data_IF_372572814876
#
_entry.id   IF_372572814876
#
_cell.length_a   1.000
_cell.length_b   1.000
_cell.length_c   1.000
_cell.angle_alpha   90.00
_cell.angle_beta   90.00
_cell.angle_gamma   90.00
#
_symmetry.space_group_name_H-M   'P 1'
#
loop_
_entity.id
_entity.type
_entity.pdbx_description
1 polymer ?
#
# COMPACT_ATOMS: atom_id res chain seq x y z
N UNK A 1 23.97 32.12 20.78
CA UNK A 1 23.22 31.68 20.13
C UNK A 1 23.77 30.61 18.68
N UNK A 2 24.83 30.67 18.55
CA UNK A 2 25.76 29.40 17.98
C UNK A 2 26.76 28.31 18.01
N UNK A 3 26.52 28.40 19.52
CA UNK A 3 27.13 27.22 20.39
C UNK A 3 26.43 25.84 20.82
N UNK A 4 25.09 26.17 20.56
CA UNK A 4 24.13 24.74 20.50
C UNK A 4 24.39 24.10 19.71
N UNK A 5 24.20 24.67 18.30
CA UNK A 5 24.09 23.91 17.35
C UNK A 5 25.36 23.04 16.81
N UNK A 6 26.87 23.39 17.73
CA UNK A 6 27.89 22.41 17.20
C UNK A 6 28.12 21.48 18.31
N UNK A 7 27.12 21.52 19.74
CA UNK A 7 27.16 20.29 20.31
C UNK A 7 26.55 19.52 19.93
N UNK A 8 25.10 19.46 19.11
CA UNK A 8 24.13 18.25 18.46
C UNK A 8 24.55 18.04 17.32
N UNK A 9 26.18 18.06 16.42
CA UNK A 9 26.81 17.79 15.84
C UNK A 9 27.64 16.92 16.02
N UNK A 10 28.32 17.48 17.15
CA UNK A 10 29.95 16.72 17.57
C UNK A 10 28.79 15.18 18.59
N UNK A 11 27.98 15.11 18.78
CA UNK A 11 27.37 13.48 19.22
C UNK A 11 26.76 13.16 18.58
N UNK A 12 25.89 13.60 17.13
CA UNK A 12 25.97 12.85 16.17
C UNK A 12 27.16 11.90 15.20
N UNK A 13 28.45 12.32 15.56
CA UNK A 13 29.44 11.73 14.96
C UNK A 13 30.23 10.64 15.81
N UNK A 14 29.56 10.04 16.98
CA UNK A 14 30.74 8.79 17.66
C UNK A 14 29.23 7.63 17.62
N UNK A 15 28.76 7.69 16.78
CA UNK A 15 27.22 6.73 16.59
C UNK A 15 26.97 5.92 15.57
N UNK A 16 28.17 5.85 14.58
CA UNK A 16 28.47 5.21 13.21
C UNK A 16 28.69 3.46 13.70
N UNK A 17 28.14 2.68 13.57
CA UNK A 17 28.08 1.11 13.57
C UNK A 17 28.91 0.78 12.55
N UNK A 18 30.20 0.01 12.93
CA UNK A 18 31.24 -0.41 11.74
C UNK A 18 30.14 -1.46 10.71
N UNK A 19 30.45 -0.90 9.83
CA UNK A 19 29.60 -1.63 8.56
C UNK A 19 30.57 -3.35 8.29
N UNK A 20 29.85 -4.80 8.79
CA UNK A 20 30.34 -5.82 8.20
C UNK A 20 30.88 -6.10 6.74
N UNK A 21 32.03 -6.37 6.77
CA UNK A 21 32.37 -6.53 5.55
C UNK A 21 31.77 -7.52 4.78
N UNK A 22 31.57 -7.45 3.65
CA UNK A 22 31.14 -8.70 2.56
C UNK A 22 31.24 -9.82 2.93
N UNK A 23 31.00 -11.28 3.14
CA UNK A 23 31.01 -12.25 2.67
C UNK A 23 30.70 -12.58 0.89
N UNK A 24 31.95 -13.28 0.66
CA UNK A 24 31.87 -13.96 -0.98
C UNK A 24 30.44 -14.73 -1.08
N UNK A 25 30.18 -15.00 -2.31
CA UNK A 25 29.41 -15.90 -2.85
C UNK A 25 30.02 -16.87 -3.39
N UNK A 26 30.45 -17.98 -2.37
CA UNK A 26 30.83 -19.61 -2.75
C UNK A 26 30.19 -20.26 -1.68
N UNK A 27 29.06 -20.88 -2.42
CA UNK A 27 28.32 -22.06 -2.10
C UNK A 27 27.42 -22.43 -3.00
N UNK A 28 27.35 -23.40 -3.84
CA UNK A 28 25.89 -23.66 -4.85
C UNK A 28 25.20 -24.79 -4.19
N UNK A 29 24.35 -24.86 -4.88
CA UNK A 29 23.53 -26.34 -4.53
C UNK A 29 23.29 -26.66 -3.35
N UNK A 30 21.96 -26.98 -2.72
CA UNK A 30 21.05 -27.96 -2.70
C UNK A 30 19.73 -27.45 -2.55
N UNK A 31 18.42 -28.55 -3.05
CA UNK A 31 17.49 -28.43 -3.35
C UNK A 31 16.92 -28.44 -4.60
N UNK A 32 17.85 -29.58 -5.21
CA UNK A 32 17.34 -30.30 -6.69
C UNK A 32 16.55 -31.72 -5.96
N UNK A 33 15.05 -31.06 -6.52
CA UNK A 33 14.23 -32.80 -5.80
C UNK A 33 13.17 -32.13 -6.56
N UNK A 34 12.64 -31.60 -7.94
CA UNK A 34 11.22 -31.87 -8.02
C UNK A 34 10.65 -33.22 -9.10
N UNK A 35 9.88 -33.69 -8.42
CA UNK A 35 9.53 -35.06 -9.14
C UNK A 35 8.60 -34.86 -10.77
N UNK A 36 9.35 -35.25 -11.85
CA UNK A 36 8.74 -35.27 -13.47
C UNK A 36 7.30 -36.37 -13.48
N UNK A 37 7.07 -35.84 -14.11
CA UNK A 37 6.01 -36.25 -14.82
C UNK A 37 4.40 -36.95 -13.87
N UNK A 38 3.39 -36.26 -14.48
CA UNK A 38 2.28 -36.65 -14.96
C UNK A 38 1.07 -35.72 -15.36
N UNK A 39 0.90 -35.39 -16.35
CA UNK A 39 -0.21 -34.35 -17.38
C UNK A 39 -1.20 -35.02 -17.41
N UNK A 40 -2.08 -34.48 -15.87
CA UNK A 40 -3.23 -34.81 -15.39
C UNK A 40 -4.10 -33.38 -16.08
N UNK A 41 -4.74 -33.39 -17.25
CA UNK A 41 -6.21 -32.50 -17.42
C UNK A 41 -6.85 -32.65 -16.63
N UNK A 42 -7.45 -31.68 -15.82
CA UNK A 42 -8.12 -31.34 -15.37
C UNK A 42 -8.18 -29.65 -14.49
N UNK A 43 -8.75 -28.74 -15.61
CA UNK A 43 -8.78 -27.09 -15.51
C UNK A 43 -9.67 -26.89 -14.41
N UNK A 44 -8.90 -27.15 -13.07
CA UNK A 44 -8.81 -25.76 -12.04
C UNK A 44 -7.87 -25.34 -11.56
N UNK A 45 -8.21 -23.97 -12.10
CA UNK A 45 -7.25 -23.00 -11.68
C UNK A 45 -6.54 -23.06 -10.46
N UNK A 46 -5.12 -23.41 -10.26
CA UNK A 46 -3.81 -23.70 -9.02
C UNK A 46 -4.25 -22.50 -8.43
N UNK A 47 -4.55 -20.93 -9.16
CA UNK A 47 -4.90 -20.17 -8.32
C UNK A 47 -6.15 -20.05 -7.03
N UNK A 48 -6.69 -20.95 -7.44
CA UNK A 48 -7.76 -21.74 -6.18
C UNK A 48 -7.76 -22.26 -5.24
N UNK A 49 -6.79 -22.84 -5.41
CA UNK A 49 -6.11 -23.95 -4.09
C UNK A 49 -5.80 -23.25 -2.78
N UNK A 50 -4.57 -22.08 -2.77
CA UNK A 50 -4.60 -21.14 -1.74
C UNK A 50 -5.33 -20.49 -1.10
N UNK A 51 -6.54 -20.31 -1.37
CA UNK A 51 -7.27 -19.02 -0.56
C UNK A 51 -7.91 -18.97 0.98
N UNK A 52 -7.50 -20.80 1.36
CA UNK A 52 -8.25 -20.75 2.63
C UNK A 52 -7.66 -21.73 3.99
N UNK A 53 -6.24 -20.74 4.09
CA UNK A 53 -5.69 -20.85 5.49
C UNK A 53 -6.03 -19.44 5.93
N UNK A 54 -6.68 -19.26 6.96
CA UNK A 54 -7.29 -18.67 8.26
C UNK A 54 -5.97 -18.49 8.79
N UNK A 55 -5.39 -18.16 8.55
CA UNK A 55 -3.47 -17.81 9.30
C UNK A 55 -4.67 -16.18 9.92
N UNK A 56 -4.91 -16.30 11.18
CA UNK A 56 -5.85 -14.92 11.91
C UNK A 56 -4.64 -13.90 12.12
N UNK A 57 -4.01 -13.39 10.98
CA UNK A 57 -2.95 -12.46 11.28
C UNK A 57 -3.39 -11.29 11.71
N UNK A 58 -3.17 -10.98 12.82
CA UNK A 58 -3.26 -9.68 13.52
C UNK A 58 -3.43 -8.08 12.93
N UNK A 59 -2.95 -8.22 11.59
CA UNK A 59 -2.88 -7.43 10.48
C UNK A 59 -3.79 -7.54 9.24
N UNK A 60 -3.91 -6.55 8.68
CA UNK A 60 -4.63 -7.28 7.03
C UNK A 60 -3.36 -7.33 5.95
N UNK A 61 -3.42 -7.75 4.73
CA UNK A 61 -2.83 -8.18 3.86
C UNK A 61 -2.05 -6.73 3.10
N UNK A 62 -2.91 -5.63 3.23
CA UNK A 62 -1.22 -4.19 3.23
C UNK A 62 -0.59 -3.97 4.01
N UNK A 63 0.01 -4.50 5.15
CA UNK A 63 0.96 -4.30 5.93
C UNK A 63 2.03 -4.99 5.34
N UNK A 64 2.10 -6.32 4.64
CA UNK A 64 3.13 -6.83 4.21
C UNK A 64 3.06 -7.05 2.74
N UNK A 65 2.32 -5.95 2.02
CA UNK A 65 2.55 -5.87 0.49
C UNK A 65 2.04 -4.46 0.35
N UNK A 66 3.14 -3.74 -0.37
CA UNK A 66 2.27 -2.86 -1.20
C UNK A 66 1.02 -3.10 -2.49
N UNK A 67 0.11 -2.46 -2.36
CA UNK A 67 -0.68 -3.16 -3.12
C UNK A 67 -1.27 -1.99 -4.31
N UNK A 68 -0.14 -1.51 -5.06
CA UNK A 68 -0.27 -1.10 -6.33
C UNK A 68 1.65 -1.06 -6.86
N UNK A 69 1.29 -0.79 -8.14
CA UNK A 69 2.70 -0.91 -9.30
C UNK A 69 4.02 -0.10 -8.38
N UNK A 70 5.38 -0.52 -8.42
CA UNK A 70 6.38 0.40 -7.75
C UNK A 70 7.29 0.57 -9.35
N UNK A 71 7.39 1.84 -9.37
CA UNK A 71 8.77 1.34 -10.15
C UNK A 71 9.67 1.08 -10.07
N UNK A 72 10.53 0.41 -10.80
CA UNK A 72 11.73 -0.37 -10.10
C UNK A 72 13.20 1.20 -10.25
N UNK A 73 12.76 2.38 -10.97
CA UNK A 73 13.89 3.39 -10.95
C UNK A 73 12.97 4.64 -9.86
N UNK A 74 13.73 5.24 -10.08
CA UNK A 74 13.08 6.43 -9.24
C UNK A 74 12.82 7.57 -10.30
N UNK A 75 11.90 7.95 -10.13
CA UNK A 75 11.46 9.26 -11.23
C UNK A 75 12.25 10.63 -11.37
N UNK A 76 12.62 11.38 -12.42
CA UNK A 76 12.92 12.60 -12.05
C UNK A 76 12.38 13.58 -11.70
N UNK A 77 13.11 14.08 -10.62
CA UNK A 77 11.80 15.11 -10.09
C UNK A 77 12.77 16.68 -10.26
N UNK A 78 12.46 17.65 -11.12
CA UNK A 78 12.68 18.77 -11.77
C UNK A 78 13.39 20.09 -10.45
N UNK A 79 12.74 20.04 -9.30
CA UNK A 79 13.01 21.10 -8.22
C UNK A 79 12.76 20.41 -7.01
N UNK A 80 14.14 19.71 -6.91
CA UNK A 80 14.48 19.20 -5.67
C UNK A 80 14.96 20.36 -4.85
N UNK A 81 14.74 20.37 -3.38
CA UNK A 81 14.66 21.21 -2.36
C UNK A 81 16.77 21.84 -2.48
N UNK A 82 16.70 23.09 -2.31
CA UNK A 82 17.82 23.68 -2.14
C UNK A 82 18.34 23.99 -3.29
N UNK A 83 19.45 25.09 -3.74
CA UNK A 83 20.63 25.24 -4.60
C UNK A 83 21.26 24.04 -4.91
N UNK A 84 21.29 23.50 -6.23
CA UNK A 84 22.30 22.31 -6.76
C UNK A 84 21.72 21.28 -5.83
N UNK A 85 20.58 21.03 -6.28
CA UNK A 85 19.52 19.59 -6.29
C UNK A 85 20.55 18.13 -5.95
N UNK A 86 20.92 18.15 -4.96
CA UNK A 86 21.36 16.35 -5.02
C UNK A 86 20.47 15.71 -4.02
N UNK A 87 20.66 13.97 -3.82
CA UNK A 87 19.87 13.10 -3.05
C UNK A 87 19.82 13.91 -2.00
N UNK A 88 19.88 14.71 -1.30
CA UNK A 88 19.42 15.25 -0.23
C UNK A 88 18.38 16.27 -0.09
N UNK A 89 18.31 17.31 -1.19
CA UNK A 89 17.44 18.05 -1.39
C UNK A 89 16.15 17.30 -1.77
N UNK A 90 16.29 16.07 -2.82
CA UNK A 90 15.07 15.00 -2.97
C UNK A 90 14.62 14.56 -1.95
N UNK A 91 15.57 13.90 -1.20
CA UNK A 91 14.86 13.08 0.58
C UNK A 91 14.17 14.48 1.42
N UNK A 92 14.26 15.61 1.92
CA UNK A 92 13.73 16.91 2.30
C UNK A 92 12.76 16.98 1.58
N UNK A 93 12.36 17.48 0.24
CA UNK A 93 11.06 17.59 -0.06
C UNK A 93 10.62 16.76 -0.02
N UNK A 94 10.38 15.24 0.02
CA UNK A 94 9.64 13.81 0.06
C UNK A 94 9.51 13.90 1.46
N UNK A 95 10.02 14.37 2.02
CA UNK A 95 9.66 14.64 3.62
C UNK A 95 8.87 15.03 4.14
N UNK A 96 8.77 16.89 3.77
CA UNK A 96 7.60 17.43 3.55
C UNK A 96 6.23 17.05 3.33
N UNK A 97 6.86 16.57 1.82
CA UNK A 97 5.29 16.14 1.20
C UNK A 97 4.59 14.96 2.03
N UNK A 98 5.38 13.84 2.58
CA UNK A 98 5.04 13.04 3.70
C UNK A 98 4.24 13.60 4.83
N UNK A 99 5.43 14.83 5.62
CA UNK A 99 4.85 15.19 6.43
C UNK A 99 3.28 16.14 6.27
N UNK A 100 2.98 16.74 5.37
CA UNK A 100 1.97 17.03 4.56
C UNK A 100 1.00 16.36 4.76
N UNK A 101 0.98 15.45 4.14
CA UNK A 101 0.06 14.24 3.67
C UNK A 101 -0.92 13.92 4.89
N UNK A 102 0.03 13.19 6.12
CA UNK A 102 -0.21 12.96 7.14
C UNK A 102 -0.84 14.35 8.09
N UNK A 103 -0.98 15.34 7.42
CA UNK A 103 -1.77 16.30 8.40
C UNK A 103 -3.00 16.52 7.60
N UNK A 104 -2.67 16.94 6.46
CA UNK A 104 -3.90 17.15 6.13
C UNK A 104 -4.91 15.97 5.19
N UNK A 105 -4.38 15.19 5.55
CA UNK A 105 -5.02 13.54 4.98
C UNK A 105 -5.22 13.54 2.85
N UNK A 106 -5.41 15.05 2.68
CA UNK A 106 -5.14 14.97 1.47
C UNK A 106 -4.43 16.14 0.57
N UNK A 107 -3.47 15.94 -0.41
CA UNK A 107 -2.84 17.12 -0.80
C UNK A 107 -3.02 17.01 -2.35
N UNK A 108 -2.59 18.36 -3.48
CA UNK A 108 -1.95 18.44 -4.34
C UNK A 108 -1.05 18.71 -4.93
N UNK A 109 -0.28 17.41 -5.62
CA UNK A 109 1.12 17.56 -6.40
C UNK A 109 1.17 17.31 -7.68
N UNK A 110 2.20 17.46 -8.19
CA UNK A 110 2.69 17.60 -9.55
C UNK A 110 2.77 16.12 -9.61
N UNK A 111 2.49 15.40 -10.39
CA UNK A 111 2.36 13.82 -10.40
C UNK A 111 3.55 13.21 -10.24
N UNK A 112 4.73 13.59 -10.27
CA UNK A 112 6.07 12.68 -10.45
C UNK A 112 6.29 12.76 -8.77
N UNK A 113 6.27 13.76 -8.05
CA UNK A 113 6.59 14.14 -6.90
C UNK A 113 5.00 13.37 -6.23
N UNK A 114 4.17 13.17 -6.60
CA UNK A 114 2.41 12.74 -6.00
C UNK A 114 3.07 10.86 -6.13
N UNK A 115 3.06 10.57 -6.90
CA UNK A 115 3.46 9.10 -7.11
C UNK A 115 4.99 8.83 -6.17
N UNK A 116 5.99 9.31 -6.23
CA UNK A 116 6.97 9.06 -5.11
C UNK A 116 6.53 9.40 -3.76
N UNK A 117 6.18 10.28 -3.17
CA UNK A 117 5.47 10.30 -2.16
C UNK A 117 4.71 9.46 -1.57
N UNK A 118 3.78 9.09 -2.28
CA UNK A 118 3.04 7.60 -2.12
C UNK A 118 3.89 6.59 -1.72
N UNK A 119 4.73 6.30 -2.31
CA UNK A 119 5.20 5.13 -2.02
C UNK A 119 5.80 5.20 -0.47
N UNK A 120 6.57 6.19 -0.10
CA UNK A 120 7.43 6.59 1.46
C UNK A 120 6.08 6.89 2.58
N UNK A 121 4.74 7.67 1.73
CA UNK A 121 3.89 7.23 3.16
C UNK A 121 3.24 5.99 2.94
N UNK A 122 3.22 5.14 1.95
CA UNK A 122 2.61 3.53 2.42
C UNK A 122 3.33 2.43 3.01
N UNK A 123 4.80 2.95 2.44
CA UNK A 123 6.09 2.12 3.83
C UNK A 123 5.74 2.40 5.09
N UNK A 124 5.73 4.04 5.29
CA UNK A 124 5.78 4.35 6.62
C UNK A 124 4.76 4.00 7.39
N UNK A 125 3.76 3.65 6.97
CA UNK A 125 2.35 3.01 7.25
C UNK A 125 2.30 1.61 7.93
N UNK A 126 3.24 1.25 6.87
CA UNK A 126 3.10 -0.22 7.07
C UNK A 126 3.86 -0.81 7.90
N UNK A 127 5.31 -0.15 7.99
CA UNK A 127 6.14 -0.38 9.08
C UNK A 127 5.54 0.15 10.82
N UNK A 128 5.00 1.36 11.16
CA UNK A 128 4.01 1.17 11.83
C UNK A 128 2.72 0.44 11.79
N UNK A 129 2.72 -0.31 11.66
CA UNK A 129 1.00 -1.71 11.69
C UNK A 129 2.11 -2.59 11.74
N UNK A 130 3.19 -2.81 11.72
CA UNK A 130 4.06 -3.94 11.81
C UNK A 130 4.72 -4.03 13.16
N UNK A 131 4.94 -3.06 13.54
CA UNK A 131 5.59 -2.53 15.27
C UNK A 131 4.70 -2.62 15.60
N UNK A 132 3.36 -1.97 15.90
CA UNK A 132 2.67 -2.35 16.38
C UNK A 132 1.71 -3.58 16.78
N UNK A 133 2.00 -4.31 16.00
CA UNK A 133 1.91 -5.94 16.79
C UNK A 133 3.19 -6.67 17.78
N UNK A 134 3.93 -5.55 18.10
CA UNK A 134 5.04 -6.50 18.50
C UNK A 134 5.41 -5.51 20.12
N UNK A 135 4.78 -4.27 19.76
CA UNK A 135 4.97 -2.76 21.10
C UNK A 135 4.02 -2.26 20.78
N UNK A 136 3.61 -1.73 22.25
CA UNK A 136 2.78 -0.48 22.16
C UNK A 136 3.71 0.71 21.90
N UNK A 137 2.86 1.17 20.42
CA UNK A 137 3.99 2.47 20.14
C UNK A 137 3.43 3.74 20.91
N UNK A 138 2.05 3.90 21.51
CA UNK A 138 1.88 5.13 21.97
C UNK A 138 2.60 5.21 23.21
N UNK A 139 2.58 4.07 24.68
CA UNK A 139 3.63 4.38 25.06
C UNK A 139 5.25 4.68 25.26
N UNK A 140 5.87 4.17 23.93
CA UNK A 140 6.86 4.36 23.35
C UNK A 140 7.02 5.51 23.58
N UNK A 141 6.17 6.43 22.22
CA UNK A 141 6.71 7.57 21.99
C UNK A 141 6.24 8.52 23.15
N UNK A 142 5.58 7.87 24.25
CA UNK A 142 4.67 8.83 25.72
C UNK A 142 6.47 9.02 26.34
N UNK A 143 6.97 7.84 27.02
CA UNK A 143 8.38 7.54 27.20
C UNK A 143 9.23 8.58 26.44
N UNK A 144 9.40 8.69 24.99
CA UNK A 144 10.35 9.43 24.50
C UNK A 144 10.33 10.77 24.64
N UNK A 145 8.95 11.32 24.80
CA UNK A 145 8.45 12.80 24.69
C UNK A 145 9.19 13.13 26.29
N UNK A 146 8.76 12.41 27.77
CA UNK A 146 8.80 12.40 29.37
C UNK A 146 10.33 12.37 29.53
N UNK A 147 11.57 11.91 28.52
CA UNK A 147 12.66 11.24 28.99
C UNK A 147 13.44 12.34 28.11
N UNK A 148 14.54 12.62 29.16
CA UNK A 148 15.53 13.86 28.39
C UNK A 148 16.63 12.88 28.27
N UNK A 149 17.01 11.65 28.37
CA UNK A 149 17.88 10.75 28.17
C UNK A 149 16.86 9.62 28.08
N UNK A 150 16.66 8.56 27.06
CA UNK A 150 15.97 7.29 26.94
C UNK A 150 16.59 6.18 27.21
N UNK A 151 16.70 5.51 28.65
CA UNK A 151 17.15 4.49 28.95
C UNK A 151 16.40 3.50 27.67
N UNK A 152 17.63 3.05 27.16
CA UNK A 152 16.87 1.81 25.63
C UNK A 152 17.42 0.81 26.45
N UNK A 153 16.59 0.27 26.97
CA UNK A 153 16.56 -1.30 27.36
C UNK A 153 16.26 -1.88 25.96
N UNK A 154 17.37 -2.52 25.85
CA UNK A 154 17.46 -3.50 24.04
C UNK A 154 16.31 -4.43 23.55
N UNK A 155 15.06 -4.53 24.50
CA UNK A 155 13.96 -4.73 24.08
C UNK A 155 12.99 -3.82 23.16
N UNK A 156 13.17 -2.75 23.02
CA UNK A 156 12.62 -1.91 22.71
C UNK A 156 12.56 -1.79 21.04
N UNK A 157 11.57 -1.47 19.97
CA UNK A 157 11.75 -1.80 18.27
C UNK A 157 12.35 0.34 18.66
N UNK A 158 13.11 1.13 18.66
CA UNK A 158 13.41 2.60 18.67
C UNK A 158 13.65 3.08 17.13
N UNK A 159 13.51 1.78 16.30
CA UNK A 159 13.85 1.91 14.56
C UNK A 159 12.51 2.46 14.40
N UNK A 160 11.49 2.22 14.78
CA UNK A 160 10.29 2.48 14.14
C UNK A 160 10.00 4.01 14.51
N UNK A 161 10.44 4.71 15.87
CA UNK A 161 10.12 6.00 16.71
C UNK A 161 11.21 6.86 15.68
N UNK A 162 12.83 6.17 15.74
CA UNK A 162 13.79 7.15 14.91
C UNK A 162 12.81 7.58 13.30
N UNK A 163 12.65 6.64 12.76
CA UNK A 163 11.95 6.36 11.20
C UNK A 163 10.81 7.18 11.38
N UNK A 164 10.31 7.21 12.19
CA UNK A 164 8.52 8.33 12.53
C UNK A 164 9.36 9.78 12.19
N UNK A 165 10.18 9.81 13.79
CA UNK A 165 10.29 11.49 13.92
C UNK A 165 11.05 11.69 12.69
N UNK A 166 12.13 10.87 11.71
CA UNK A 166 12.67 11.44 10.52
C UNK A 166 12.14 11.77 10.04
N UNK A 167 10.67 11.30 9.87
CA UNK A 167 9.77 11.32 7.91
C UNK A 167 9.15 12.90 8.73
N UNK A 168 8.16 12.90 9.62
CA UNK A 168 7.49 13.56 10.25
C UNK A 168 8.12 14.91 10.79
N UNK A 169 7.92 16.56 10.36
CA UNK A 169 8.60 16.89 10.93
C UNK A 169 8.28 17.70 11.95
N UNK A 170 6.75 17.59 12.10
CA UNK A 170 6.59 17.66 13.87
C UNK A 170 5.92 16.60 14.94
N UNK A 171 6.01 17.15 16.35
CA UNK A 171 6.11 15.54 16.76
C UNK A 171 4.02 15.34 17.13
N UNK A 172 3.57 16.16 16.81
CA UNK A 172 2.20 15.98 16.98
C UNK A 172 1.55 14.86 15.74
N UNK A 173 2.06 15.20 14.69
CA UNK A 173 2.13 13.79 13.42
C UNK A 173 2.29 12.56 14.00
N UNK A 174 3.59 12.73 14.68
CA UNK A 174 3.85 11.03 14.74
C UNK A 174 3.15 10.59 15.98
N UNK A 175 2.53 10.91 16.94
CA UNK A 175 1.34 11.03 17.65
C UNK A 175 0.28 10.58 16.67
N UNK A 176 0.12 11.65 15.97
CA UNK A 176 -1.49 10.86 14.81
C UNK A 176 -1.04 9.70 14.51
N UNK A 177 0.46 9.06 14.15
CA UNK A 177 0.53 7.74 13.45
C UNK A 177 0.68 7.14 13.51
N UNK A 178 0.34 7.13 15.39
CA UNK A 178 0.31 5.87 16.43
C UNK A 178 -1.11 5.75 16.68
N UNK A 179 -1.41 7.07 17.21
CA UNK A 179 -3.14 6.90 17.61
C UNK A 179 -4.15 6.47 16.49
N UNK A 180 -3.89 6.93 15.61
CA UNK A 180 -5.29 7.38 14.69
C UNK A 180 -4.58 6.64 13.60
N UNK A 181 -3.64 6.67 12.74
CA UNK A 181 -3.10 5.71 11.37
C UNK A 181 -3.34 4.24 11.38
N UNK A 182 -2.30 3.96 12.35
CA UNK A 182 -1.74 2.46 12.53
C UNK A 182 -2.74 1.65 13.05
N UNK A 183 -4.15 2.29 14.36
CA UNK A 183 -5.16 1.61 14.12
C UNK A 183 -6.41 1.56 13.11
N UNK A 184 -6.03 3.09 12.78
CA UNK A 184 -7.22 2.67 11.66
C UNK A 184 -6.38 1.25 10.14
N UNK A 185 -5.80 2.01 9.88
CA UNK A 185 -5.20 0.81 8.96
C UNK A 185 -4.83 -0.84 9.22
N UNK A 186 -4.90 -1.04 10.53
CA UNK A 186 -5.21 -2.14 10.76
C UNK A 186 -5.08 -3.52 9.96
N UNK A 187 -6.48 -3.86 9.96
CA UNK A 187 -6.90 -4.62 8.84
C UNK A 187 -7.16 -4.25 7.48
N UNK A 188 -6.61 -3.17 6.84
CA UNK A 188 -6.59 -2.65 5.42
C UNK A 188 -6.73 -3.98 4.07
N UNK A 189 -6.91 -4.41 3.32
CA UNK A 189 -6.62 -5.22 2.28
C UNK A 189 -6.34 -4.52 1.23
N UNK A 190 -6.36 -3.32 1.01
CA UNK A 190 -5.99 -2.53 -0.38
C UNK A 190 -5.04 -1.18 0.02
N UNK A 191 -4.52 -0.66 -0.73
CA UNK A 191 -3.42 0.52 -0.51
C UNK A 191 -4.12 1.82 0.55
N UNK A 192 -3.06 2.28 1.08
CA UNK A 192 -4.00 3.07 2.14
C UNK A 192 -4.01 4.49 1.60
N UNK A 193 -3.05 4.24 0.45
CA UNK A 193 -3.83 5.80 -0.24
C UNK A 193 -4.43 5.63 -1.18
N UNK A 194 -5.02 6.57 -2.00
CA UNK A 194 -5.27 6.77 -3.80
C UNK A 194 -4.41 7.76 -4.27
N UNK A 195 -4.67 8.03 -5.58
CA UNK A 195 -3.88 9.03 -6.11
C UNK A 195 -4.71 8.69 -7.91
N UNK A 196 -5.08 10.22 -7.58
CA UNK A 196 -5.95 10.62 -9.23
C UNK A 196 -5.00 11.48 -9.33
N UNK A 197 -4.96 11.25 -11.01
CA UNK A 197 -4.67 12.26 -11.95
C UNK A 197 -5.99 13.34 -12.62
N UNK A 198 -5.23 14.36 -12.23
CA UNK A 198 -6.02 15.61 -12.49
C UNK A 198 -5.67 16.72 -13.65
N UNK A 199 -6.15 17.52 -14.31
CA UNK A 199 -5.38 18.35 -14.78
C UNK A 199 -4.80 19.65 -14.03
N UNK A 200 -3.60 20.04 -14.58
CA UNK A 200 -2.69 21.01 -14.07
C UNK A 200 -3.86 22.44 -13.94
N UNK A 201 -4.05 22.72 -12.18
CA UNK A 201 -4.48 24.09 -12.17
C UNK A 201 -4.14 24.95 -13.22
N UNK A 202 -5.28 26.18 -13.90
CA UNK A 202 -4.90 27.03 -14.50
C UNK A 202 -4.56 28.06 -13.83
N UNK A 203 -4.00 28.44 -12.94
CA UNK A 203 -3.42 29.27 -12.25
C UNK A 203 -2.92 29.17 -10.66
N UNK A 204 -1.60 29.65 -10.84
CA UNK A 204 -1.24 30.41 -11.55
C UNK A 204 -0.52 29.75 -12.72
N UNK A 205 -0.46 30.16 -14.09
CA UNK A 205 0.06 29.45 -15.73
C UNK A 205 1.77 29.17 -14.94
N UNK A 206 2.02 27.74 -15.15
CA UNK A 206 3.35 27.83 -15.52
C UNK A 206 3.57 27.41 -17.04
N UNK A 207 4.69 28.78 -18.01
CA UNK A 207 4.80 28.34 -18.74
C UNK A 207 5.78 27.02 -19.45
N UNK A 208 5.91 26.22 -18.38
CA UNK A 208 6.95 25.08 -17.93
C UNK A 208 6.26 23.70 -18.00
N UNK A 209 5.63 23.72 -19.23
CA UNK A 209 5.37 22.04 -19.87
C UNK A 209 3.81 21.46 -19.23
N UNK A 210 3.09 20.79 -19.94
CA UNK A 210 2.14 20.00 -19.14
C UNK A 210 2.25 19.06 -18.11
N UNK A 211 2.60 19.48 -17.39
CA UNK A 211 3.16 18.49 -15.54
C UNK A 211 1.61 18.29 -15.71
N UNK A 212 1.54 16.93 -15.73
CA UNK A 212 0.14 16.48 -15.07
C UNK A 212 0.14 15.98 -13.30
N UNK A 213 -1.02 16.67 -12.73
CA UNK A 213 -0.92 16.99 -11.66
C UNK A 213 -1.82 16.16 -10.94
N UNK A 214 -1.81 15.66 -9.62
CA UNK A 214 -2.50 14.59 -9.06
C UNK A 214 -2.34 14.93 -7.75
N UNK A 215 -4.01 14.68 -6.79
CA UNK A 215 -4.33 14.35 -5.85
C UNK A 215 -3.81 13.43 -4.82
N UNK A 216 -3.33 13.18 -3.85
CA UNK A 216 -2.47 12.25 -2.80
C UNK A 216 -3.52 12.21 -2.05
N UNK A 217 -4.30 11.33 -1.79
CA UNK A 217 -5.10 10.93 -0.41
C UNK A 217 -5.21 9.66 0.37
N UNK A 218 -5.19 9.90 1.73
CA UNK A 218 -5.61 8.63 2.78
C UNK A 218 -7.02 8.35 2.63
N UNK A 219 -6.99 7.18 2.73
CA UNK A 219 -8.09 6.19 2.81
C UNK A 219 -8.88 6.73 4.04
N UNK A 220 -10.22 6.75 4.15
CA UNK A 220 -10.93 6.87 5.76
C UNK A 220 -10.53 8.51 5.73
N UNK A 221 -10.62 9.08 5.16
CA UNK A 221 -10.81 11.09 5.61
C UNK A 221 -11.61 11.51 5.16
N UNK A 222 -11.91 12.50 6.33
CA UNK A 222 -13.00 13.09 6.59
C UNK A 222 -13.24 13.61 5.63
N UNK A 223 -12.74 14.04 4.33
CA UNK A 223 -13.01 15.13 3.13
C UNK A 223 -14.06 14.30 2.07
N UNK A 224 -15.09 15.06 1.84
CA UNK A 224 -15.67 14.68 0.83
C UNK A 224 -14.75 13.71 -0.65
N UNK A 225 -15.40 12.51 -0.83
CA UNK A 225 -14.50 11.98 -1.83
C UNK A 225 -14.71 12.27 -3.29
N UNK A 226 -13.39 11.89 -4.01
CA UNK A 226 -12.60 12.92 -5.17
C UNK A 226 -13.57 12.20 -6.23
N UNK A 227 -13.61 11.12 -6.71
CA UNK A 227 -14.56 10.05 -7.15
C UNK A 227 -15.27 9.71 -6.43
N UNK A 228 -16.67 10.24 -6.93
CA UNK A 228 -18.21 9.86 -6.43
C UNK A 228 -17.98 9.18 -5.41
N UNK A 229 -18.73 9.65 -4.34
CA UNK A 229 -19.15 8.90 -3.74
C UNK A 229 -20.41 10.26 -2.86
N UNK A 230 -21.20 10.05 -2.65
CA UNK A 230 -22.07 11.45 -2.29
C UNK A 230 -21.98 11.09 -0.81
N UNK A 231 -22.25 12.49 -0.26
CA UNK A 231 -22.80 13.00 0.74
C UNK A 231 -22.89 11.28 1.61
N UNK A 232 -22.58 11.26 2.97
CA UNK A 232 -22.58 10.59 3.39
C UNK A 232 -24.17 9.84 3.29
N UNK A 233 -24.21 8.08 3.22
CA UNK A 233 -25.88 7.51 3.03
C UNK A 233 -26.33 7.26 2.35
N UNK A 234 -25.06 7.18 0.95
CA UNK A 234 -25.49 6.40 -0.52
C UNK A 234 -24.43 6.29 -1.04
N UNK A 235 -24.58 4.64 -0.90
CA UNK A 235 -24.17 3.66 -1.96
C UNK A 235 -23.92 4.25 -3.38
N UNK A 236 -22.80 5.13 -4.08
CA UNK A 236 -22.95 5.51 -5.37
C UNK A 236 -21.71 5.21 -5.85
N UNK A 237 -21.57 4.14 -6.81
CA UNK A 237 -20.84 3.87 -8.14
C UNK A 237 -20.79 5.59 -8.83
N UNK A 238 -20.00 5.92 -9.63
CA UNK A 238 -19.49 7.36 -9.91
C UNK A 238 -21.22 7.31 -11.07
N UNK A 239 -21.47 6.15 -11.53
CA UNK A 239 -22.78 5.73 -12.66
C UNK A 239 -23.62 5.05 -11.93
N UNK A 240 -24.83 6.29 -11.29
CA UNK A 240 -25.78 5.79 -10.35
C UNK A 240 -26.60 4.34 -10.98
N UNK A 241 -26.27 4.54 -12.52
CA UNK A 241 -27.38 3.66 -13.44
C UNK A 241 -26.52 3.08 -14.33
N UNK A 242 -24.99 2.89 -13.54
CA UNK A 242 -24.32 1.37 -14.74
C UNK A 242 -25.05 0.33 -15.21
N UNK A 243 -25.96 -0.09 -14.29
CA UNK A 243 -26.67 -1.64 -14.34
C UNK A 243 -27.57 -1.21 -15.47
N UNK A 244 -28.03 -0.19 -15.75
CA UNK A 244 -29.40 0.23 -16.71
C UNK A 244 -28.68 0.91 -17.84
N UNK A 245 -27.51 0.82 -18.21
CA UNK A 245 -26.73 0.65 -18.96
C UNK A 245 -27.06 -0.45 -20.20
N UNK A 246 -27.66 0.26 -21.25
CA UNK A 246 -28.06 -0.90 -22.53
C UNK A 246 -27.18 -1.75 -22.44
N UNK A 247 -25.70 -1.59 -22.53
CA UNK A 247 -24.44 -2.45 -22.78
C UNK A 247 -24.48 -3.56 -21.47
N UNK A 248 -24.63 -3.35 -20.01
CA UNK A 248 -24.75 -3.84 -19.37
C UNK A 248 -25.73 -4.83 -19.28
N UNK A 249 -27.00 -4.29 -19.69
CA UNK A 249 -28.08 -5.31 -19.44
C UNK A 249 -28.25 -6.30 -20.39
N UNK A 250 -27.63 -5.84 -21.68
CA UNK A 250 -27.30 -6.72 -22.61
C UNK A 250 -26.35 -7.73 -22.29
N UNK A 251 -25.39 -7.70 -21.96
CA UNK A 251 -24.11 -8.99 -21.15
C UNK A 251 -24.71 -9.24 -20.47
N UNK A 252 -25.58 -8.92 -19.46
CA UNK A 252 -26.06 -9.61 -18.13
C UNK A 252 -27.08 -10.72 -18.98
N UNK A 253 -27.84 -9.97 -19.85
CA UNK A 253 -28.60 -11.36 -20.52
C UNK A 253 -28.14 -12.14 -21.50
N UNK A 254 -26.82 -12.01 -21.92
CA UNK A 254 -26.09 -12.95 -23.01
C UNK A 254 -25.30 -14.05 -21.71
N UNK A 255 -25.20 -13.10 -21.27
CA UNK A 255 -24.66 -13.90 -19.62
C UNK A 255 -25.46 -14.89 -19.31
N UNK A 256 -26.85 -14.41 -18.61
CA UNK A 256 -27.84 -15.80 -18.04
C UNK A 256 -27.77 -16.65 -19.27
N UNK A 257 -27.99 -16.08 -20.42
CA UNK A 257 -28.72 -17.01 -21.59
C UNK A 257 -27.22 -18.53 -21.34
N UNK A 258 -26.19 -18.05 -21.76
CA UNK A 258 -24.82 -18.70 -21.57
C UNK A 258 -25.03 -19.68 -20.08
N UNK A 259 -25.04 -19.40 -19.47
CA UNK A 259 -25.51 -20.43 -18.32
C UNK A 259 -26.69 -21.06 -18.08
N UNK A 260 -27.58 -20.98 -18.60
CA UNK A 260 -28.98 -21.49 -19.30
C UNK A 260 -28.69 -22.61 -19.91
N UNK A 261 -27.55 -22.21 -21.38
CA UNK A 261 -27.22 -23.34 -22.04
C UNK A 261 -26.44 -24.31 -21.17
N UNK A 262 -25.71 -23.96 -20.70
CA UNK A 262 -24.45 -24.83 -20.10
C UNK A 262 -25.28 -25.62 -18.82
N UNK A 263 -26.28 -25.69 -17.95
CA UNK A 263 -26.57 -26.13 -17.36
C UNK A 263 -27.98 -27.17 -18.09
N UNK A 264 -28.36 -27.09 -19.11
CA UNK A 264 -29.03 -28.02 -19.70
C UNK A 264 -28.26 -28.64 -20.65
N UNK A 265 -26.88 -28.52 -21.16
CA UNK A 265 -25.85 -29.37 -21.67
C UNK A 265 -25.38 -30.57 -20.35
N UNK A 266 -25.29 -29.80 -19.19
CA UNK A 266 -25.08 -30.90 -17.99
C UNK A 266 -26.34 -32.02 -17.27
N UNK A 267 -27.36 -31.52 -18.07
CA UNK A 267 -28.76 -32.50 -17.28
C UNK A 267 -28.88 -33.45 -18.72
N UNK A 268 -28.56 -33.21 -19.82
CA UNK A 268 -28.52 -33.91 -20.96
C UNK A 268 -27.54 -35.07 -20.91
N UNK A 269 -26.92 -35.31 -19.91
CA UNK A 269 -25.73 -35.81 -19.92
C UNK A 269 -25.95 -37.04 -19.23
N UNK A 270 -26.88 -37.22 -18.25
CA UNK A 270 -27.59 -38.12 -17.54
C UNK A 270 -28.70 -39.01 -18.34
N UNK A 271 -28.61 -39.04 -19.73
CA UNK A 271 -29.62 -40.20 -19.91
C UNK A 271 -29.05 -41.82 -20.04
N UNK A 272 -29.29 -42.37 -18.47
CA UNK A 272 -28.98 -43.70 -18.47
C UNK A 272 -29.59 -44.52 -19.91
N UNK A 273 -29.11 -45.00 -20.95
CA UNK A 273 -29.75 -45.78 -21.89
C UNK A 273 -30.17 -47.11 -20.93
N UNK A 274 -31.18 -47.30 -20.44
CA UNK A 274 -31.56 -48.82 -19.83
C UNK A 274 -31.64 -49.74 -21.27
N UNK A 275 -30.77 -50.62 -21.52
CA UNK A 275 -31.05 -51.27 -22.10
C UNK A 275 -32.54 -52.50 -21.82
N UNK A 276 -33.48 -52.60 -21.47
CA UNK A 276 -34.61 -53.74 -21.07
C UNK A 276 -34.26 -54.83 -22.23
N UNK A 277 -33.04 -55.91 -21.68
CA UNK A 277 -33.02 -56.81 -22.12
C UNK A 277 -34.48 -57.56 -22.16
N UNK A 278 -35.01 -58.01 -22.88
CA UNK A 278 -36.88 -58.93 -23.10
C UNK A 278 -35.80 -59.56 -23.00
N UNK A 279 -36.51 -61.00 -22.80
CA UNK A 279 -36.27 -62.23 -22.25
C UNK A 279 -36.72 -62.96 -23.58
N UNK A 280 -35.73 -63.60 -24.53
CA UNK A 280 -36.25 -64.34 -25.65
C UNK A 280 -37.04 -65.64 -25.00
N UNK A 281 -37.92 -65.91 -25.46
CA UNK A 281 -38.93 -67.13 -25.59
C UNK A 281 -39.20 -67.91 -27.30
#
# INVERSE_FOLDING_TARGET
MTVVSTLLLVTMRKLLPKIPQMLTPASYSQFSNLPKTALFRFGISLVQLCRNASNQTDYGPAATRLRFPVPLKARRMRRAEGVGSDVTGRMMLLRRYVSKLLDDERIELPWPHAVETRLYAERLIQEGVLASTQQNLVSLFELWKNSNEPKIDGKLNVGILELSVFWLTEERLVEKLFKVFVPRYRLYQRAYTSLFKIFSPVYPIKTSGTKAFGILELHGNPWPPVHGHGIAGRDLNPEPFKHNYLINVLLDAAREAAVKKNSNLSTSSHTVIDYELHPIN
#
